data_IF_127556731642
#
_entry.id   IF_127556731642
#
_cell.length_a   1.000
_cell.length_b   1.000
_cell.length_c   1.000
_cell.angle_alpha   90.00
_cell.angle_beta   90.00
_cell.angle_gamma   90.00
#
_symmetry.space_group_name_H-M   'P 1'
#
loop_
_entity.id
_entity.type
_entity.pdbx_description
1 polymer ?
#
# COMPACT_ATOMS: atom_id res chain seq x y z
N UNK A 1 7.24 15.01 5.28
CA UNK A 1 6.68 14.37 4.39
C UNK A 1 5.10 14.66 4.36
N UNK A 2 5.11 15.38 2.81
CA UNK A 2 2.98 15.46 2.41
C UNK A 2 2.95 14.30 2.04
N UNK A 3 2.10 13.20 2.57
CA UNK A 3 1.88 11.87 1.70
C UNK A 3 0.45 11.84 1.76
N UNK A 4 -0.32 11.17 0.34
CA UNK A 4 -1.12 11.05 0.06
C UNK A 4 -1.08 9.07 0.33
N UNK A 5 -2.27 8.28 1.00
CA UNK A 5 -2.51 7.17 0.82
C UNK A 5 -3.71 7.11 -0.03
N UNK A 6 -3.57 6.45 -1.39
CA UNK A 6 -4.82 5.89 -2.24
C UNK A 6 -5.27 4.61 -1.54
N UNK A 7 -6.59 4.73 -1.09
CA UNK A 7 -7.17 3.38 -0.51
C UNK A 7 -6.53 3.01 0.72
N UNK A 8 -7.57 3.57 1.48
CA UNK A 8 -8.28 3.79 3.34
C UNK A 8 -8.54 2.09 3.62
N UNK A 9 -7.82 0.96 3.26
CA UNK A 9 -8.39 0.37 3.78
C UNK A 9 -7.31 -0.48 4.66
N UNK A 10 -7.00 -1.79 4.73
CA UNK A 10 -5.79 -2.52 5.61
C UNK A 10 -4.55 -1.96 5.96
N UNK A 11 -4.38 -2.18 4.86
CA UNK A 11 -2.60 -1.67 4.29
C UNK A 11 -2.60 0.05 4.34
N UNK A 12 -3.82 0.36 3.35
CA UNK A 12 -3.64 1.53 3.56
C UNK A 12 -4.03 2.53 5.15
N UNK A 13 -4.61 2.47 5.92
CA UNK A 13 -4.74 2.73 7.34
C UNK A 13 -3.42 2.20 8.21
N UNK A 14 -2.87 0.78 7.87
CA UNK A 14 -1.64 0.27 8.32
C UNK A 14 -0.28 1.87 8.13
N UNK A 15 -0.06 1.74 6.55
CA UNK A 15 0.79 2.87 6.70
C UNK A 15 0.95 4.32 6.92
N UNK A 16 -0.74 4.66 6.92
CA UNK A 16 -0.41 6.29 6.34
C UNK A 16 -0.88 5.95 8.25
N UNK A 17 -1.87 5.24 9.42
CA UNK A 17 -1.11 5.60 10.79
C UNK A 17 0.08 5.49 11.54
N UNK A 18 1.00 4.88 10.43
CA UNK A 18 2.12 4.66 11.57
C UNK A 18 3.12 5.67 11.06
N UNK A 19 2.89 6.76 9.79
CA UNK A 19 3.59 7.62 8.90
C UNK A 19 3.01 8.83 10.08
N UNK A 20 1.67 9.06 10.38
CA UNK A 20 1.33 9.95 10.83
C UNK A 20 1.43 9.98 12.60
N UNK A 21 1.56 8.77 13.23
CA UNK A 21 2.47 8.83 14.44
C UNK A 21 3.59 9.15 14.44
N UNK A 22 4.44 9.47 13.21
CA UNK A 22 6.39 9.94 13.34
C UNK A 22 5.90 11.61 12.83
N UNK A 23 4.76 12.28 12.80
CA UNK A 23 4.88 13.50 12.36
C UNK A 23 4.72 13.87 10.93
N UNK A 24 4.28 13.00 9.98
CA UNK A 24 4.31 13.33 8.79
C UNK A 24 3.05 13.61 8.13
N UNK A 25 2.55 14.41 7.40
CA UNK A 25 1.04 14.70 7.35
C UNK A 25 0.81 14.59 6.06
N UNK A 26 -0.28 13.22 6.78
CA UNK A 26 -0.77 12.10 5.52
C UNK A 26 -2.32 12.57 5.54
N UNK A 27 -2.89 12.28 4.31
CA UNK A 27 -4.24 12.16 3.55
C UNK A 27 -4.59 10.84 3.52
N UNK A 28 -5.13 10.47 4.10
CA UNK A 28 -5.78 9.19 4.12
C UNK A 28 -7.10 9.27 2.75
N UNK A 29 -7.24 8.35 1.44
CA UNK A 29 -8.57 8.61 0.68
C UNK A 29 -9.16 7.31 0.73
N UNK A 30 -9.96 7.11 1.38
CA UNK A 30 -11.37 6.21 1.41
C UNK A 30 -12.44 6.54 1.15
N UNK A 31 -13.40 5.78 1.06
CA UNK A 31 -14.93 5.74 0.95
C UNK A 31 -15.73 6.82 1.78
N UNK A 32 -16.86 7.82 1.45
CA UNK A 32 -16.89 8.88 2.21
C UNK A 32 -17.44 7.85 3.84
N UNK A 33 -17.87 7.32 3.67
CA UNK A 33 -18.37 6.45 5.45
C UNK A 33 -16.44 6.44 6.42
N UNK A 34 -15.64 6.10 5.43
CA UNK A 34 -14.64 5.88 6.14
C UNK A 34 -13.67 7.40 6.27
N UNK A 35 -14.14 8.20 5.60
CA UNK A 35 -13.57 9.49 5.61
C UNK A 35 -14.55 10.21 6.66
N UNK A 36 -15.65 10.26 7.05
CA UNK A 36 -16.36 10.36 8.22
C UNK A 36 -16.30 10.30 8.82
N UNK A 37 -16.21 8.97 9.27
CA UNK A 37 -15.62 7.74 10.10
C UNK A 37 -14.53 8.56 11.18
N UNK A 38 -13.55 8.50 10.43
CA UNK A 38 -12.08 8.71 10.34
C UNK A 38 -12.06 10.21 11.16
N UNK A 39 -12.76 11.18 10.14
CA UNK A 39 -12.73 12.24 10.87
C UNK A 39 -13.21 12.77 12.39
N UNK A 40 -14.34 11.78 12.29
CA UNK A 40 -15.45 12.04 13.93
C UNK A 40 -14.04 11.13 14.96
N UNK A 41 -13.62 9.90 14.75
CA UNK A 41 -13.44 8.61 15.91
C UNK A 41 -11.88 8.77 15.77
N UNK A 42 -10.87 9.46 14.21
CA UNK A 42 -9.50 9.11 14.35
C UNK A 42 -9.79 7.90 13.73
N UNK A 43 -8.27 7.69 13.34
CA UNK A 43 -7.88 6.18 13.15
C UNK A 43 -7.76 5.07 14.05
N UNK A 44 -8.08 3.91 14.37
CA UNK A 44 -7.60 3.60 15.50
C UNK A 44 -6.95 2.17 14.91
N UNK A 45 -5.77 1.56 15.59
CA UNK A 45 -4.76 0.69 15.53
C UNK A 45 -4.97 -0.49 16.36
N UNK A 46 -5.26 -1.43 16.64
CA UNK A 46 -5.25 -2.62 17.48
C UNK A 46 -3.72 -3.56 17.02
N UNK A 47 -3.15 -4.24 18.05
CA UNK A 47 -2.41 -4.98 18.17
C UNK A 47 -1.78 -5.18 19.37
N UNK A 48 -0.78 -5.98 19.64
CA UNK A 48 -0.31 -6.95 21.00
C UNK A 48 -0.39 -5.52 21.97
N UNK A 49 -0.14 -4.58 21.60
CA UNK A 49 0.26 -3.53 22.60
C UNK A 49 -1.24 -2.64 23.26
N UNK A 50 -2.09 -3.20 22.28
CA UNK A 50 -3.40 -2.66 22.70
C UNK A 50 -4.54 -1.98 21.43
N UNK A 51 -5.94 -1.10 21.87
CA UNK A 51 -6.08 -0.11 21.23
C UNK A 51 -5.56 0.68 21.45
N UNK A 52 -5.26 1.78 20.30
CA UNK A 52 -4.43 3.63 20.27
C UNK A 52 -5.24 3.73 18.97
N UNK A 53 -5.42 5.25 18.84
CA UNK A 53 -6.07 5.88 17.96
C UNK A 53 -4.99 7.00 17.38
N UNK A 54 -5.12 7.30 16.40
CA UNK A 54 -4.46 7.90 15.48
C UNK A 54 -5.38 9.07 14.93
N UNK A 55 -5.08 10.53 15.47
CA UNK A 55 -5.84 11.67 15.45
C UNK A 55 -5.25 12.80 14.27
N UNK A 56 -4.13 12.36 14.32
CA UNK A 56 -2.58 13.44 13.23
C UNK A 56 -3.12 13.21 11.83
N UNK A 57 -4.22 12.40 11.42
CA UNK A 57 -4.58 12.08 9.57
C UNK A 57 -5.34 12.69 9.08
N UNK A 58 -4.96 13.50 8.05
CA UNK A 58 -6.34 13.83 7.33
C UNK A 58 -7.18 12.66 6.49
N UNK A 59 -8.64 12.96 6.41
CA UNK A 59 -9.24 11.59 5.33
C UNK A 59 -9.98 12.54 4.88
N UNK A 60 -10.50 11.86 3.59
CA UNK A 60 -10.89 12.57 2.33
C UNK A 60 -11.77 11.02 1.33
N UNK A 61 -12.99 11.41 1.38
CA UNK A 61 -13.89 10.55 0.20
C UNK A 61 -13.44 10.21 -0.92
N UNK A 62 -12.21 11.17 -1.96
CA UNK A 62 -11.93 10.91 -3.14
C UNK A 62 -10.29 11.64 -3.49
N UNK A 63 -10.06 10.97 -4.62
CA UNK A 63 -8.78 11.71 -4.76
C UNK A 63 -8.67 12.93 -5.40
N UNK A 64 -9.80 13.40 -5.56
CA UNK A 64 -9.55 15.15 -5.75
C UNK A 64 -9.85 15.72 -4.73
N UNK A 65 -10.63 15.65 -3.58
CA UNK A 65 -10.45 16.59 -2.28
C UNK A 65 -9.58 16.32 -1.95
N UNK A 66 -8.49 14.86 -1.97
CA UNK A 66 -7.02 15.18 -1.50
C UNK A 66 -6.24 16.22 -1.76
N UNK A 67 -6.36 16.46 -3.20
CA UNK A 67 -5.43 16.92 -4.07
C UNK A 67 -5.54 18.51 -3.63
N UNK A 68 -7.10 18.89 -4.26
CA UNK A 68 -7.86 20.17 -4.32
C UNK A 68 -7.53 20.69 -2.63
N UNK A 69 -7.52 20.13 -1.48
CA UNK A 69 -7.43 20.23 0.22
C UNK A 69 -5.88 20.37 0.52
N UNK A 70 -5.09 20.22 -0.64
CA UNK A 70 -3.37 19.85 -0.21
C UNK A 70 -2.70 21.46 -0.12
N UNK A 71 -2.25 22.02 1.05
CA UNK A 71 -1.50 23.04 1.16
C UNK A 71 0.45 23.27 0.37
N UNK A 72 0.34 21.83 -0.11
CA UNK A 72 1.78 22.01 -0.63
C UNK A 72 1.50 20.73 -1.13
N UNK A 73 2.58 20.80 -2.53
CA UNK A 73 2.40 19.12 -3.25
C UNK A 73 3.01 18.23 -2.25
N UNK A 74 2.24 17.25 -2.62
CA UNK A 74 2.62 15.80 -2.51
C UNK A 74 3.97 15.28 -2.30
N UNK A 75 4.50 14.94 -1.43
CA UNK A 75 5.88 13.99 -1.68
C UNK A 75 5.62 12.22 -2.05
N UNK A 76 4.56 12.09 -2.25
CA UNK A 76 4.52 10.61 -2.08
C UNK A 76 2.89 10.34 -2.39
N UNK A 77 2.35 9.51 -3.25
CA UNK A 77 1.22 8.96 -3.20
C UNK A 77 1.49 7.51 -2.97
N UNK A 78 0.81 6.67 -2.38
CA UNK A 78 0.81 5.28 -2.09
C UNK A 78 0.11 4.72 -2.67
N UNK A 79 -0.05 3.94 -3.19
CA UNK A 79 -1.60 3.23 -3.57
C UNK A 79 -1.39 1.85 -3.22
N UNK A 80 -2.63 1.61 -2.57
CA UNK A 80 -3.06 0.51 -1.76
C UNK A 80 -4.36 -0.02 -2.09
N UNK A 81 -5.07 0.62 -3.24
CA UNK A 81 -6.59 0.45 -3.63
C UNK A 81 -5.91 -1.24 -4.14
N UNK A 82 -7.35 -2.38 -4.73
CA UNK A 82 -6.92 -3.62 -4.80
C UNK A 82 -6.39 -3.31 -6.47
N UNK A 83 -5.87 -4.26 -6.80
CA UNK A 83 -4.96 -4.39 -8.27
C UNK A 83 -5.49 -4.30 -9.43
N UNK A 84 -6.95 -4.67 -9.46
CA UNK A 84 -7.93 -4.43 -10.08
C UNK A 84 -8.54 -2.99 -10.28
N UNK A 85 -8.30 -2.20 -9.14
CA UNK A 85 -8.85 -0.71 -9.08
C UNK A 85 -7.85 0.26 -9.80
N UNK A 86 -6.43 -0.20 -10.00
CA UNK A 86 -5.20 0.69 -10.03
C UNK A 86 -5.69 1.40 -11.49
N UNK A 87 -5.70 1.38 -12.79
CA UNK A 87 -6.36 1.95 -13.34
C UNK A 87 -7.09 2.80 -13.35
N UNK A 88 -8.52 2.98 -12.47
CA UNK A 88 -9.08 3.75 -12.44
C UNK A 88 -8.45 4.93 -11.39
N UNK A 89 -7.45 4.37 -10.09
CA UNK A 89 -6.85 5.40 -8.81
C UNK A 89 -6.06 6.02 -9.80
N UNK A 90 -5.13 5.52 -10.64
CA UNK A 90 -4.24 6.78 -12.35
C UNK A 90 -5.15 7.73 -12.70
N UNK A 91 -6.27 7.09 -13.30
CA UNK A 91 -6.87 8.23 -13.56
C UNK A 91 -7.30 8.88 -12.87
N UNK A 92 -7.55 8.93 -11.69
CA UNK A 92 -8.50 9.78 -10.87
C UNK A 92 -7.66 10.83 -10.20
N UNK A 93 -6.22 10.26 -10.11
CA UNK A 93 -5.30 11.15 -9.31
C UNK A 93 -4.60 12.25 -10.31
N UNK A 94 -4.54 11.68 -11.81
CA UNK A 94 -4.00 12.25 -13.23
C UNK A 94 -5.11 13.10 -13.53
N UNK A 95 -6.11 13.05 -13.17
CA UNK A 95 -7.41 14.27 -13.09
C UNK A 95 -7.64 15.05 -12.08
N UNK A 96 -6.82 15.26 -11.01
CA UNK A 96 -6.67 15.80 -9.57
C UNK A 96 -5.03 16.36 -10.38
N UNK A 97 -4.52 16.24 -10.50
CA UNK A 97 -3.29 16.63 -10.70
C UNK A 97 -3.54 17.84 -12.42
N UNK A 98 -3.94 17.54 -12.98
CA UNK A 98 -4.37 18.31 -14.05
C UNK A 98 -5.12 18.82 -13.81
N UNK A 99 -6.26 19.32 -12.67
CA UNK A 99 -7.05 20.52 -12.14
C UNK A 99 -6.24 21.17 -11.45
N UNK A 100 -5.42 20.97 -10.41
CA UNK A 100 -4.39 21.18 -9.27
C UNK A 100 -3.55 21.86 -9.69
N UNK A 101 -2.43 21.29 -10.95
CA UNK A 101 -1.47 22.34 -11.21
C UNK A 101 -0.12 21.37 -10.13
N UNK A 102 -0.64 20.53 -9.28
CA UNK A 102 0.43 20.12 -8.75
C UNK A 102 1.27 19.14 -9.42
N UNK A 103 2.61 18.94 -9.04
CA UNK A 103 3.58 18.09 -10.04
C UNK A 103 3.18 16.78 -9.81
N UNK A 104 3.63 15.74 -9.81
CA UNK A 104 3.63 14.28 -10.18
C UNK A 104 4.74 13.70 -9.07
N UNK A 105 3.73 13.42 -7.88
CA UNK A 105 4.75 12.65 -6.95
C UNK A 105 5.19 11.77 -6.99
N UNK A 106 6.48 10.80 -6.16
CA UNK A 106 6.23 9.51 -6.10
C UNK A 106 5.05 9.09 -6.17
N UNK A 107 4.86 7.41 -7.14
CA UNK A 107 3.72 7.06 -6.87
C UNK A 107 3.77 5.28 -6.60
N UNK A 108 3.65 5.15 -5.18
CA UNK A 108 4.46 3.63 -4.96
C UNK A 108 3.62 2.98 -4.69
N UNK A 109 3.49 1.61 -5.30
CA UNK A 109 2.56 0.65 -4.82
C UNK A 109 3.04 -0.25 -4.23
N UNK A 110 1.82 -0.35 -3.25
CA UNK A 110 2.26 -1.63 -2.21
C UNK A 110 1.52 -2.80 -2.35
N UNK A 111 0.49 -2.94 -3.33
CA UNK A 111 -0.27 -3.76 -3.95
C UNK A 111 0.71 -5.10 -4.18
N UNK A 112 -0.66 -6.24 -3.55
CA UNK A 112 -0.16 -7.63 -3.69
C UNK A 112 -0.36 -7.66 -5.56
N UNK A 113 0.80 -8.46 -6.28
CA UNK A 113 1.09 -8.77 -7.52
C UNK A 113 1.72 -8.00 -8.25
N UNK A 114 1.58 -7.96 -9.81
CA UNK A 114 2.49 -7.79 -10.48
C UNK A 114 1.82 -7.14 -11.78
N UNK A 115 2.15 -5.87 -12.16
CA UNK A 115 2.09 -5.34 -13.34
C UNK A 115 1.62 -4.02 -13.05
N UNK A 116 0.98 -3.47 -11.76
CA UNK A 116 0.67 -2.12 -11.44
C UNK A 116 2.51 -1.03 -11.10
N UNK A 117 3.06 -1.57 -11.16
CA UNK A 117 4.35 -0.54 -11.36
C UNK A 117 4.22 -0.24 -13.11
N UNK A 118 3.94 -1.21 -13.82
CA UNK A 118 4.00 -1.29 -15.33
C UNK A 118 3.11 0.14 -15.82
N UNK A 119 2.03 -0.51 -14.70
CA UNK A 119 0.59 0.64 -15.07
C UNK A 119 1.05 1.79 -15.00
N UNK A 120 1.74 2.19 -13.59
CA UNK A 120 1.86 3.80 -12.71
C UNK A 120 2.76 4.30 -14.09
N UNK A 121 4.18 3.69 -14.68
CA UNK A 121 5.05 4.02 -15.38
C UNK A 121 4.65 4.50 -16.77
N UNK A 122 3.34 4.07 -17.32
CA UNK A 122 2.71 4.14 -18.22
C UNK A 122 1.85 5.33 -18.30
N UNK A 123 0.99 5.54 -17.24
CA UNK A 123 0.54 7.01 -17.32
C UNK A 123 1.30 8.05 -16.63
N UNK A 124 2.62 7.93 -15.56
CA UNK A 124 3.20 9.20 -14.88
C UNK A 124 4.27 8.98 -14.95
N UNK A 125 5.09 8.06 -16.23
CA UNK A 125 6.59 7.69 -16.26
C UNK A 125 7.52 6.99 -15.37
N UNK A 126 8.57 6.33 -15.91
CA UNK A 126 9.01 5.12 -14.84
C UNK A 126 10.14 6.21 -14.13
N UNK A 127 9.99 7.69 -13.90
CA UNK A 127 10.82 8.36 -12.99
C UNK A 127 10.18 8.51 -11.86
N UNK A 128 8.53 8.59 -11.92
CA UNK A 128 7.42 8.73 -10.72
C UNK A 128 7.16 7.28 -9.53
N UNK A 129 7.28 6.17 -10.29
CA UNK A 129 7.26 4.38 -10.10
C UNK A 129 8.48 4.45 -8.97
N UNK A 130 7.67 3.86 -8.15
CA UNK A 130 8.33 2.77 -6.83
C UNK A 130 7.51 1.45 -6.76
N UNK A 131 8.32 0.84 -6.40
CA UNK A 131 7.56 -0.56 -6.18
C UNK A 131 7.84 -1.21 -5.08
N UNK A 132 6.67 -1.46 -4.17
CA UNK A 132 6.85 -2.25 -2.86
C UNK A 132 6.30 -3.18 -2.68
N UNK A 133 6.48 -3.99 -1.74
CA UNK A 133 6.13 -4.81 -0.82
C UNK A 133 6.24 -5.26 0.59
N UNK A 134 4.83 -5.61 1.47
CA UNK A 134 4.68 -5.34 2.59
C UNK A 134 3.97 -6.60 2.99
N UNK A 135 4.76 -7.64 3.84
CA UNK A 135 4.24 -8.37 4.62
C UNK A 135 3.71 -8.40 6.01
N UNK A 136 2.84 -7.74 6.46
CA UNK A 136 2.16 -7.76 7.57
C UNK A 136 0.85 -7.95 7.41
N UNK A 137 0.44 -9.33 8.12
CA UNK A 137 -1.52 -8.91 7.81
C UNK A 137 -2.29 -8.21 8.83
N UNK A 138 -2.93 -7.72 7.75
CA UNK A 138 -3.91 -6.74 8.51
C UNK A 138 -5.33 -7.22 8.13
N UNK A 139 -6.67 -6.94 9.33
CA UNK A 139 -7.96 -6.70 8.83
C UNK A 139 -8.33 -5.59 9.11
N UNK A 140 -9.42 -5.54 9.30
CA UNK A 140 -10.57 -4.42 9.25
C UNK A 140 -11.89 -4.63 9.76
N UNK A 141 -11.83 -4.89 11.22
CA UNK A 141 -12.95 -5.41 11.57
C UNK A 141 -14.12 -4.57 11.73
N UNK A 142 -13.63 -3.08 11.44
CA UNK A 142 -14.58 -1.90 11.97
C UNK A 142 -14.73 -0.74 10.48
N UNK A 143 -15.35 -0.09 10.36
CA UNK A 143 -14.98 0.84 9.38
C UNK A 143 -13.77 1.90 10.29
N UNK A 144 -12.28 2.21 9.88
CA UNK A 144 -11.78 3.20 10.69
C UNK A 144 -11.36 2.81 11.37
N UNK A 145 -10.97 0.97 11.68
CA UNK A 145 -10.40 -0.12 12.71
C UNK A 145 -9.44 -0.85 11.91
N UNK A 146 -8.22 -0.72 12.55
CA UNK A 146 -7.37 -2.24 12.04
C UNK A 146 -6.93 -2.95 12.47
N UNK A 147 -6.73 -4.36 12.69
CA UNK A 147 -6.01 -5.53 13.44
C UNK A 147 -4.86 -5.99 13.01
N UNK A 148 -3.75 -5.20 13.27
CA UNK A 148 -2.61 -6.06 12.82
C UNK A 148 -2.27 -7.62 13.73
N UNK A 149 -2.73 -8.52 13.11
CA UNK A 149 -2.30 -10.07 13.67
C UNK A 149 -0.84 -10.15 14.01
N UNK A 150 0.04 -10.26 13.47
CA UNK A 150 1.36 -10.23 13.51
C UNK A 150 2.48 -8.80 12.74
N UNK A 151 2.57 -8.16 13.74
CA UNK A 151 3.37 -6.97 14.01
C UNK A 151 4.86 -7.22 13.18
N UNK A 152 5.28 -7.89 12.27
CA UNK A 152 6.43 -7.92 11.40
C UNK A 152 7.22 -6.66 10.86
N UNK A 153 5.96 -5.70 10.54
CA UNK A 153 6.39 -4.71 9.85
C UNK A 153 7.72 -4.83 8.28
N UNK A 154 7.91 -6.12 7.67
CA UNK A 154 8.85 -5.84 6.93
C UNK A 154 8.52 -5.46 5.68
N UNK A 155 9.00 -4.70 4.95
CA UNK A 155 9.02 -4.11 3.90
C UNK A 155 9.57 -3.75 2.81
N UNK A 156 9.90 -4.04 1.78
CA UNK A 156 10.33 -3.59 -0.04
C UNK A 156 10.45 -2.97 -0.36
N UNK A 157 11.27 -1.97 -0.64
CA UNK A 157 10.94 -1.38 -1.59
C UNK A 157 11.92 -1.48 -3.23
N UNK A 158 11.83 -0.59 -3.80
CA UNK A 158 13.01 -0.46 -4.89
C UNK A 158 12.37 0.42 -5.89
N UNK A 159 13.32 1.47 -6.60
CA UNK A 159 13.22 2.10 -7.70
C UNK A 159 12.64 1.24 -8.48
N UNK A 160 11.90 1.65 -9.15
CA UNK A 160 11.29 1.13 -11.24
C UNK A 160 12.38 1.18 -11.69
N UNK A 161 13.01 2.36 -11.79
CA UNK A 161 14.07 2.70 -12.67
C UNK A 161 14.85 3.73 -12.18
N UNK A 162 16.19 3.82 -12.63
CA UNK A 162 16.96 4.80 -12.34
C UNK A 162 16.71 6.13 -12.79
N UNK A 163 15.77 6.60 -13.01
CA UNK A 163 15.15 8.00 -13.72
C UNK A 163 14.45 8.31 -11.57
N UNK A 164 13.95 7.52 -11.30
CA UNK A 164 13.22 7.97 -10.18
C UNK A 164 14.48 8.53 -9.29
N UNK A 165 14.56 9.76 -8.65
CA UNK A 165 14.92 10.83 -7.79
C UNK A 165 15.42 10.42 -6.50
N UNK A 166 17.02 9.77 -6.36
CA UNK A 166 17.08 8.79 -5.64
C UNK A 166 17.07 9.68 -4.00
N UNK A 167 17.07 11.00 -3.80
CA UNK A 167 17.11 11.56 -2.54
C UNK A 167 15.51 11.74 -2.19
N UNK A 168 14.29 12.02 -3.29
CA UNK A 168 13.12 11.94 -2.66
C UNK A 168 13.14 10.12 -2.27
N UNK A 169 13.42 8.96 -3.24
CA UNK A 169 13.15 7.45 -2.61
C UNK A 169 13.98 7.52 -1.35
N UNK A 170 14.86 8.10 -1.41
CA UNK A 170 16.06 7.88 0.15
C UNK A 170 14.87 8.36 1.33
N UNK A 171 13.90 9.62 1.44
CA UNK A 171 13.17 10.36 1.95
C UNK A 171 12.53 9.37 2.50
N UNK A 172 11.40 8.76 1.39
CA UNK A 172 10.48 7.72 1.27
C UNK A 172 10.93 6.88 2.39
N UNK A 173 12.37 6.17 1.78
CA UNK A 173 12.67 4.86 2.65
C UNK A 173 12.76 5.19 4.21
N UNK A 174 13.39 6.30 4.32
CA UNK A 174 13.72 6.96 5.98
C UNK A 174 12.14 6.97 6.53
N UNK A 175 11.35 7.74 6.07
CA UNK A 175 10.10 7.90 6.51
C UNK A 175 9.25 6.47 6.66
N UNK A 176 9.70 5.57 5.70
CA UNK A 176 9.08 4.13 6.01
C UNK A 176 9.56 3.58 7.53
N UNK A 177 10.98 3.59 7.04
CA UNK A 177 11.79 2.89 8.36
C UNK A 177 11.61 3.91 9.64
N UNK A 178 11.55 4.65 9.74
CA UNK A 178 11.69 5.77 10.92
C UNK A 178 9.79 4.98 11.52
N UNK A 179 8.73 5.35 10.41
CA UNK A 179 7.54 4.31 11.15
C UNK A 179 7.72 3.43 11.61
N UNK A 180 8.71 2.78 11.44
CA UNK A 180 8.81 1.66 12.44
C UNK A 180 8.56 0.48 11.48
N UNK A 181 8.99 0.68 10.06
CA UNK A 181 8.93 -0.71 9.07
C UNK A 181 10.38 -0.82 9.11
N UNK A 182 10.29 -2.36 8.77
CA UNK A 182 11.81 -3.17 8.40
C UNK A 182 11.89 -2.58 6.86
N UNK A 183 12.52 -1.99 6.62
CA UNK A 183 12.72 -1.28 5.10
C UNK A 183 13.87 -1.86 4.51
N UNK A 184 13.79 -2.80 3.53
CA UNK A 184 14.95 -3.09 2.29
C UNK A 184 14.96 -2.45 1.33
N UNK A 185 16.02 -1.55 0.87
CA UNK A 185 16.09 -1.54 -0.28
C UNK A 185 16.70 -2.69 -1.70
N UNK A 186 15.44 -2.77 -2.56
CA UNK A 186 16.01 -4.00 -3.12
C UNK A 186 16.93 -2.81 -4.97
N UNK A 187 17.81 -3.77 -5.64
CA UNK A 187 18.30 -3.08 -7.00
C UNK A 187 17.46 -3.96 -7.93
N UNK A 188 16.22 -4.65 -7.79
CA UNK A 188 15.79 -4.97 -8.88
C UNK A 188 14.45 -5.26 -8.45
N UNK A 189 13.34 -4.18 -8.60
CA UNK A 189 12.23 -4.15 -8.09
C UNK A 189 11.11 -5.54 -9.10
N UNK A 190 11.97 -6.16 -10.08
CA UNK A 190 10.85 -6.94 -10.63
C UNK A 190 10.96 -8.31 -9.89
N UNK A 191 12.21 -8.86 -9.53
CA UNK A 191 12.83 -9.88 -8.88
C UNK A 191 12.32 -9.81 -7.55
N UNK A 192 11.80 -8.67 -6.47
CA UNK A 192 11.22 -8.36 -5.91
C UNK A 192 9.81 -8.77 -5.34
N UNK A 193 9.00 -8.08 -6.93
CA UNK A 193 7.93 -8.15 -6.50
C UNK A 193 7.32 -9.52 -7.16
N UNK A 194 7.83 -10.07 -8.15
CA UNK A 194 7.58 -11.74 -8.56
C UNK A 194 7.72 -12.70 -7.32
N UNK A 195 9.23 -12.70 -6.33
CA UNK A 195 9.43 -13.30 -5.55
C UNK A 195 8.58 -13.25 -4.70
N UNK A 196 7.87 -11.74 -4.41
CA UNK A 196 6.78 -11.76 -3.17
C UNK A 196 4.96 -12.65 -3.73
N UNK A 197 5.14 -12.58 -5.09
CA UNK A 197 4.19 -12.80 -5.92
C UNK A 197 4.22 -14.48 -5.56
N UNK A 198 5.07 -15.08 -5.76
CA UNK A 198 4.95 -16.43 -5.44
C UNK A 198 4.99 -17.13 -4.32
N UNK A 199 5.29 -16.34 -3.10
CA UNK A 199 5.09 -16.50 -1.78
C UNK A 199 3.11 -16.49 -1.46
N UNK A 200 2.87 -15.56 -2.25
CA UNK A 200 1.22 -15.27 -2.16
C UNK A 200 0.94 -16.07 -2.94
N UNK A 201 1.72 -17.13 -3.93
CA UNK A 201 0.47 -17.94 -4.86
C UNK A 201 -0.31 -19.52 -3.66
N UNK A 202 1.07 -19.31 -3.22
CA UNK A 202 0.88 -20.90 -2.72
C UNK A 202 -0.10 -20.85 -1.32
N UNK A 203 -1.50 -21.39 -1.40
CA UNK A 203 -2.12 -21.12 -0.29
C UNK A 203 -2.92 -20.17 -0.04
N UNK A 204 -2.95 -19.15 -1.08
CA UNK A 204 -3.70 -18.26 -0.83
C UNK A 204 -5.00 -18.51 -1.92
N UNK A 205 -4.43 -18.80 -3.34
CA UNK A 205 -5.84 -19.34 -4.70
C UNK A 205 -6.18 -20.20 -4.31
N UNK A 206 -5.62 -21.66 -4.47
CA UNK A 206 -5.77 -22.71 -3.60
C UNK A 206 -7.09 -22.78 -2.58
N UNK A 207 -6.61 -22.66 -1.67
CA UNK A 207 -7.13 -22.16 -0.07
C UNK A 207 -8.80 -21.31 -0.88
N UNK A 208 -8.59 -19.96 -0.71
CA UNK A 208 -9.94 -19.75 -1.53
C UNK A 208 -10.37 -20.65 -2.06
N UNK A 209 -9.80 -20.72 -3.43
CA UNK A 209 -11.29 -21.93 -3.95
C UNK A 209 -11.48 -23.22 -3.63
N UNK A 210 -10.90 -23.88 -2.50
CA UNK A 210 -11.13 -25.13 -1.91
C UNK A 210 -12.42 -24.50 -0.57
N UNK A 211 -12.52 -23.36 -0.22
CA UNK A 211 -12.66 -22.88 0.72
C UNK A 211 -12.11 -23.68 2.51
N UNK A 212 -10.64 -24.07 2.03
CA UNK A 212 -10.31 -24.23 3.09
C UNK A 212 -8.99 -23.60 4.00
N UNK A 213 -8.57 -23.75 5.36
CA UNK A 213 -7.64 -22.77 5.72
C UNK A 213 -6.27 -23.51 4.83
N UNK A 214 -5.12 -22.71 4.85
CA UNK A 214 -4.11 -22.72 4.15
C UNK A 214 -3.20 -24.10 5.14
N UNK A 215 -3.04 -24.53 6.09
CA UNK A 215 -3.02 -25.63 6.29
C UNK A 215 -3.81 -26.59 6.09
N UNK A 216 -4.67 -26.96 5.64
CA UNK A 216 -5.18 -28.11 4.89
C UNK A 216 -4.96 -28.19 3.30
N UNK A 217 -4.73 -27.53 2.86
CA UNK A 217 -4.47 -27.06 1.57
C UNK A 217 -2.78 -27.78 1.43
N UNK A 218 -2.11 -27.34 2.69
CA UNK A 218 -0.62 -27.84 2.75
C UNK A 218 0.03 -29.63 3.28
N UNK A 219 -1.58 -29.84 3.87
CA UNK A 219 -1.30 -31.37 4.36
C UNK A 219 -1.85 -32.29 3.47
N UNK A 220 -2.44 -32.16 1.94
CA UNK A 220 -2.93 -32.92 0.93
C UNK A 220 -1.97 -33.20 0.17
N UNK A 221 -1.16 -34.55 0.15
CA UNK A 221 -0.46 -34.31 -1.31
C UNK A 221 -0.81 -33.79 -2.86
N UNK A 222 -1.94 -34.21 -3.21
CA UNK A 222 -2.03 -34.08 -4.34
C UNK A 222 -2.24 -32.49 -4.61
N UNK A 223 -2.77 -31.63 -3.77
CA UNK A 223 -3.28 -30.40 -4.13
C UNK A 223 -1.56 -29.87 -4.14
N UNK A 224 -0.41 -29.87 -2.72
CA UNK A 224 0.70 -29.52 -3.02
C UNK A 224 1.53 -29.77 -4.41
N UNK A 225 1.29 -30.95 -5.30
CA UNK A 225 1.62 -31.27 -6.41
C UNK A 225 0.90 -30.22 -6.92
N UNK A 226 -0.23 -29.73 -6.98
CA UNK A 226 -1.27 -28.40 -8.04
C UNK A 226 -0.03 -27.27 -7.98
N UNK A 227 0.10 -26.96 -6.63
CA UNK A 227 0.97 -25.59 -5.99
C UNK A 227 2.31 -25.25 -6.61
N UNK A 228 3.18 -27.18 -6.26
CA UNK A 228 4.27 -26.97 -7.22
C UNK A 228 4.55 -27.01 -8.84
N UNK A 229 3.20 -27.24 -9.42
CA UNK A 229 3.24 -27.07 -11.01
C UNK A 229 2.63 -25.52 -11.05
N UNK A 230 2.28 -24.80 -10.20
CA UNK A 230 1.28 -23.37 -10.52
C UNK A 230 2.71 -22.71 -10.03
N UNK A 231 3.59 -22.78 -9.50
CA UNK A 231 4.85 -22.20 -9.41
C UNK A 231 6.11 -22.36 -10.25
N UNK A 232 5.92 -23.20 -11.29
CA UNK A 232 6.55 -23.23 -12.81
C UNK A 232 6.47 -22.68 -13.90
N UNK A 233 5.13 -22.25 -13.71
CA UNK A 233 4.81 -21.64 -14.48
C UNK A 233 5.08 -20.03 -14.28
#
# INVERSE_FOLDING_TARGET
MQIAVIGAGAIGCLVGGKLAQQGHAVTLVGRPRFAETVQQAGLTIVDDAGRHTVRNVTAVGDTAAAWAGASSPFDAAILTVKSYDTATALDELGAALAQTGHPVPLVVSLQNGVGNEEAIAAHFDAAHTVAGTLTTPVSVPEVGVIHIDKPRFTMGLSRWSPAVDAGAFADLHDALAGAGFKVTAFGDARGMKWTKLLMNMIGNATSAILAEPPAQTFADPAIADIEIAALRE
#
